data_IF_921614633266
#
_entry.id   IF_921614633266
#
_cell.length_a   1.000
_cell.length_b   1.000
_cell.length_c   1.000
_cell.angle_alpha   90.00
_cell.angle_beta   90.00
_cell.angle_gamma   90.00
#
_symmetry.space_group_name_H-M   'P 1'
#
loop_
_entity.id
_entity.type
_entity.pdbx_description
1 polymer ?
#
# COMPACT_ATOMS: atom_id res chain seq x y z
N UNK A 1 16.69 -14.76 17.15
CA UNK A 1 16.42 -13.49 17.62
C UNK A 1 15.41 -13.15 18.00
N UNK A 2 14.88 -12.22 19.20
CA UNK A 2 14.31 -11.35 19.26
C UNK A 2 13.65 -10.35 18.08
N UNK A 3 12.82 -10.16 17.57
CA UNK A 3 12.69 -8.88 16.92
C UNK A 3 11.59 -8.22 16.90
N UNK A 4 11.57 -6.68 16.87
CA UNK A 4 11.02 -5.43 17.50
C UNK A 4 10.37 -4.49 16.39
N UNK A 5 8.85 -3.98 16.63
CA UNK A 5 8.84 -2.73 15.49
C UNK A 5 9.24 -1.46 16.20
N UNK A 6 8.80 -0.66 15.43
CA UNK A 6 8.98 0.98 16.56
C UNK A 6 8.34 0.58 17.54
N UNK A 7 7.44 0.25 17.89
CA UNK A 7 6.28 0.46 19.15
C UNK A 7 7.48 -0.57 20.06
N UNK A 8 8.42 -0.80 20.04
CA UNK A 8 9.22 -1.96 21.36
C UNK A 8 8.60 -2.77 21.46
N UNK A 9 7.18 -3.28 21.20
CA UNK A 9 6.96 -4.83 21.51
C UNK A 9 7.96 -5.76 21.04
N UNK A 10 8.67 -6.72 21.41
CA UNK A 10 9.47 -8.07 21.14
C UNK A 10 9.17 -9.11 20.84
N UNK A 11 8.65 -9.81 19.88
CA UNK A 11 8.93 -11.42 19.76
C UNK A 11 9.88 -12.20 19.20
N UNK A 12 9.90 -13.69 18.85
CA UNK A 12 11.12 -14.31 18.49
C UNK A 12 10.35 -13.97 16.55
N UNK A 13 11.60 -14.00 16.02
CA UNK A 13 11.61 -14.27 14.82
C UNK A 13 10.91 -15.37 14.26
N UNK A 14 10.91 -16.87 15.13
CA UNK A 14 9.66 -17.97 14.43
C UNK A 14 8.21 -17.17 14.70
N UNK A 15 8.27 -16.77 15.68
CA UNK A 15 6.46 -15.85 15.76
C UNK A 15 6.14 -15.18 15.46
N UNK A 16 7.09 -14.54 14.62
CA UNK A 16 7.06 -13.36 13.50
C UNK A 16 6.78 -13.70 12.08
N UNK A 17 7.64 -14.74 11.59
CA UNK A 17 8.00 -15.20 10.43
C UNK A 17 6.39 -16.24 10.46
N UNK A 18 5.55 -17.30 10.97
CA UNK A 18 4.57 -17.76 11.76
C UNK A 18 3.40 -16.77 11.17
N UNK A 19 3.51 -15.76 11.68
CA UNK A 19 2.20 -14.43 11.68
C UNK A 19 2.50 -13.90 10.16
N UNK A 20 3.28 -13.28 9.93
CA UNK A 20 3.47 -13.11 8.40
C UNK A 20 2.78 -13.76 7.62
N UNK A 21 3.51 -15.33 7.68
CA UNK A 21 2.56 -16.51 6.83
C UNK A 21 1.31 -16.48 7.01
N UNK A 22 0.73 -16.59 8.06
CA UNK A 22 -0.80 -16.64 8.39
C UNK A 22 -1.71 -14.90 7.77
N UNK A 23 -1.04 -13.78 8.41
CA UNK A 23 -1.69 -12.71 7.98
C UNK A 23 -1.73 -12.84 6.65
N UNK A 24 -0.97 -13.14 5.43
CA UNK A 24 -0.79 -13.44 4.26
C UNK A 24 -1.95 -14.48 3.82
N UNK A 25 -1.94 -15.26 4.64
CA UNK A 25 -3.05 -16.08 3.90
C UNK A 25 -4.62 -15.76 3.89
N UNK A 26 -4.47 -15.33 5.25
CA UNK A 26 -5.51 -14.50 5.71
C UNK A 26 -6.09 -12.89 4.56
N UNK A 27 -5.26 -12.61 4.00
CA UNK A 27 -5.17 -11.73 3.03
C UNK A 27 -5.89 -10.13 3.36
N UNK A 28 -4.88 -10.28 4.98
CA UNK A 28 -5.31 -9.25 6.11
C UNK A 28 -4.26 -7.89 5.68
N UNK A 29 -3.66 -7.83 4.71
CA UNK A 29 -2.50 -6.57 3.48
C UNK A 29 -1.40 -6.74 5.34
N UNK A 30 -1.03 -5.36 5.19
CA UNK A 30 0.42 -6.05 5.93
C UNK A 30 0.56 -6.26 7.69
N UNK A 31 1.32 -7.15 7.68
CA UNK A 31 0.88 -7.88 9.31
C UNK A 31 1.27 -6.80 10.17
N UNK A 32 0.34 -7.06 11.29
CA UNK A 32 0.15 -6.09 12.52
C UNK A 32 1.25 -6.79 13.81
N UNK A 33 1.59 -5.61 14.39
CA UNK A 33 2.36 -6.07 16.47
C UNK A 33 0.90 -7.14 16.75
N UNK A 34 1.95 -8.19 16.96
CA UNK A 34 0.91 -9.24 18.06
C UNK A 34 -0.20 -8.93 19.18
N UNK A 35 0.94 -7.87 19.52
CA UNK A 35 0.53 -6.96 21.39
C UNK A 35 -0.94 -6.81 20.71
N UNK A 36 -1.75 -6.79 21.89
CA UNK A 36 -3.58 -6.44 21.71
C UNK A 36 -3.00 -4.90 21.86
N UNK A 37 -4.10 -4.04 21.39
CA UNK A 37 -4.56 -3.32 20.64
C UNK A 37 -2.92 -2.05 20.11
N UNK A 38 -2.23 -2.78 19.62
CA UNK A 38 -1.41 -1.75 19.21
C UNK A 38 -1.56 -1.70 17.29
N UNK A 39 -1.33 -0.66 17.13
CA UNK A 39 -1.82 -0.59 15.32
C UNK A 39 -0.39 -0.26 14.71
N UNK A 40 0.39 -0.59 15.32
CA UNK A 40 2.13 -0.91 14.40
C UNK A 40 2.19 -1.80 13.32
N UNK A 41 2.16 -1.71 12.27
CA UNK A 41 2.54 -2.49 10.98
C UNK A 41 3.81 -2.98 10.92
N UNK A 42 4.10 -4.12 10.54
CA UNK A 42 5.63 -4.52 9.59
C UNK A 42 5.36 -3.40 8.01
N UNK A 43 6.38 -2.55 8.22
CA UNK A 43 6.77 -2.22 6.92
C UNK A 43 7.37 -3.28 5.71
N UNK A 44 7.36 -2.56 4.63
CA UNK A 44 8.48 -3.46 4.16
C UNK A 44 9.87 -3.33 4.32
N UNK A 45 10.34 -2.60 4.70
CA UNK A 45 11.55 -2.11 5.12
C UNK A 45 12.35 -2.83 6.45
N UNK A 46 10.83 -2.85 7.62
CA UNK A 46 10.99 -3.76 8.55
C UNK A 46 11.14 -4.79 7.79
N UNK A 47 10.47 -5.11 7.25
CA UNK A 47 10.77 -6.78 6.64
C UNK A 47 11.94 -7.27 6.26
N UNK A 48 12.15 -6.45 5.68
CA UNK A 48 13.90 -6.88 5.06
C UNK A 48 14.77 -7.34 6.27
N UNK A 49 14.90 -7.01 7.42
CA UNK A 49 15.49 -7.33 8.38
C UNK A 49 15.12 -8.92 9.35
N UNK A 50 13.69 -8.86 8.92
CA UNK A 50 13.43 -10.51 9.06
C UNK A 50 13.15 -11.31 8.41
N UNK A 51 12.75 -11.00 7.00
CA UNK A 51 12.63 -11.95 5.77
C UNK A 51 13.96 -11.95 5.07
N UNK A 52 13.76 -13.40 4.22
CA UNK A 52 15.18 -13.38 3.08
C UNK A 52 15.35 -12.74 1.93
N UNK A 53 15.72 -12.30 1.45
CA UNK A 53 15.40 -11.50 0.35
C UNK A 53 13.82 -11.73 -0.69
N UNK A 54 14.06 -12.70 -0.65
CA UNK A 54 12.90 -13.66 -1.42
C UNK A 54 11.70 -13.53 -0.83
N UNK A 55 12.18 -13.72 0.35
CA UNK A 55 10.65 -13.63 1.31
C UNK A 55 10.12 -12.65 0.91
N UNK A 56 11.21 -11.28 1.72
CA UNK A 56 10.35 -10.07 1.52
C UNK A 56 10.05 -9.44 0.28
N UNK A 57 10.69 -9.74 -1.03
CA UNK A 57 10.14 -9.53 -2.11
C UNK A 57 8.32 -9.92 -2.20
N UNK A 58 8.48 -11.25 -2.10
CA UNK A 58 6.64 -11.54 -2.06
C UNK A 58 6.03 -11.02 -1.14
N UNK A 59 6.44 -10.68 0.36
CA UNK A 59 5.56 -9.68 1.08
C UNK A 59 5.47 -8.35 0.66
N UNK A 60 6.42 -7.69 0.00
CA UNK A 60 6.37 -6.34 -0.82
C UNK A 60 4.59 -6.43 -1.56
N UNK A 61 5.14 -7.35 -2.69
CA UNK A 61 4.44 -7.57 -3.76
C UNK A 61 2.67 -7.84 -2.59
N UNK A 62 2.81 -8.97 -1.94
CA UNK A 62 1.27 -8.97 -1.19
C UNK A 62 0.60 -7.42 -0.89
N UNK A 63 1.61 -6.61 -0.06
CA UNK A 63 1.22 -5.53 0.63
C UNK A 63 0.95 -4.60 -0.29
N UNK A 64 1.48 -4.72 -1.05
CA UNK A 64 0.99 -3.46 -2.67
C UNK A 64 0.10 -3.82 -3.17
N UNK A 65 -0.15 -5.04 -3.57
CA UNK A 65 -1.23 -5.52 -4.18
C UNK A 65 -2.63 -5.47 -3.20
N UNK A 66 -2.49 -5.87 -1.53
CA UNK A 66 -3.72 -5.17 -0.73
C UNK A 66 -4.20 -3.92 -0.79
N UNK A 67 -2.85 -3.34 -0.96
CA UNK A 67 -3.12 -1.63 -0.82
C UNK A 67 -4.01 -1.39 -2.42
N UNK A 68 -3.72 -1.74 -3.35
CA UNK A 68 -4.66 -1.70 -4.22
C UNK A 68 -5.66 -2.15 -4.03
N UNK A 69 -6.20 -3.24 -3.82
CA UNK A 69 -7.43 -3.56 -3.72
C UNK A 69 -8.39 -3.20 -2.63
N UNK A 70 -7.71 -2.69 -1.94
CA UNK A 70 -8.62 -1.74 -0.79
C UNK A 70 -8.62 -0.38 -1.66
N UNK A 71 -8.27 -0.31 -2.49
CA UNK A 71 -8.30 1.33 -3.00
C UNK A 71 -7.43 2.05 -2.61
N UNK A 72 -6.47 1.99 -1.54
CA UNK A 72 -5.51 2.82 -0.84
C UNK A 72 -4.05 3.10 -1.90
N UNK A 73 -4.08 2.99 -2.88
CA UNK A 73 -2.64 2.55 -4.22
C UNK A 73 -3.67 3.03 -5.37
N UNK A 74 -2.55 3.73 -6.21
CA UNK A 74 -3.35 3.86 -7.61
C UNK A 74 -1.80 3.70 -8.22
N UNK A 75 -2.24 3.63 -9.88
CA UNK A 75 -0.64 3.52 -10.50
C UNK A 75 -0.75 4.92 -11.02
N UNK A 76 0.22 5.78 -10.99
CA UNK A 76 0.54 6.53 -12.39
C UNK A 76 0.21 6.56 -13.38
N UNK A 77 -1.21 7.53 -14.59
CA UNK A 77 -1.33 7.28 -15.71
C UNK A 77 -0.08 7.79 -16.88
N UNK A 78 0.52 8.63 -16.01
CA UNK A 78 2.07 8.70 -16.69
C UNK A 78 3.32 7.82 -16.78
N UNK A 79 3.48 7.83 -15.59
CA UNK A 79 4.70 7.18 -15.67
C UNK A 79 4.48 5.37 -14.33
N UNK A 80 3.56 5.15 -14.46
CA UNK A 80 3.01 3.79 -13.69
C UNK A 80 3.87 3.38 -12.57
N UNK A 81 4.43 4.35 -11.93
CA UNK A 81 4.75 4.26 -10.87
C UNK A 81 3.50 4.20 -9.50
N UNK A 82 3.93 3.16 -8.59
CA UNK A 82 2.72 3.14 -7.69
C UNK A 82 2.45 4.43 -6.31
N UNK A 83 1.45 4.70 -6.31
CA UNK A 83 0.88 5.99 -5.66
C UNK A 83 -0.02 5.67 -4.63
N UNK A 84 0.33 5.82 -2.75
CA UNK A 84 -0.11 6.00 -1.81
C UNK A 84 -1.25 6.90 -2.30
N UNK A 85 -2.54 6.42 -2.13
CA UNK A 85 -4.04 7.41 -1.87
C UNK A 85 -4.91 7.80 -1.02
N UNK A 86 -4.35 7.06 -0.04
CA UNK A 86 -5.00 6.52 1.78
C UNK A 86 -5.59 7.61 2.28
N UNK A 87 -6.22 8.86 1.40
CA UNK A 87 -6.58 10.22 2.31
C UNK A 87 -6.97 11.54 1.51
N UNK A 88 -6.20 11.71 0.62
CA UNK A 88 -6.95 13.10 -0.37
C UNK A 88 -7.10 12.78 -1.59
N UNK A 89 -8.28 13.13 -1.83
CA UNK A 89 -9.12 13.26 -3.36
C UNK A 89 -8.27 13.59 -4.57
N UNK A 90 -6.78 14.44 -4.35
CA UNK A 90 -6.03 13.84 -5.30
C UNK A 90 -4.36 14.14 -4.62
N UNK A 91 -3.50 12.79 -5.43
CA UNK A 91 -2.51 12.88 -4.99
C UNK A 91 -1.14 13.07 -5.91
N UNK A 92 -0.10 13.47 -5.70
CA UNK A 92 0.92 13.73 -6.56
C UNK A 92 2.15 12.61 -6.70
N UNK A 93 2.23 12.27 -7.90
CA UNK A 93 3.32 10.95 -8.26
C UNK A 93 4.84 12.01 -8.20
N UNK A 94 5.67 11.13 -7.94
CA UNK A 94 7.46 11.44 -7.78
C UNK A 94 7.62 12.32 -9.29
N UNK A 95 6.63 11.65 -10.52
CA UNK A 95 7.21 12.47 -11.76
C UNK A 95 6.75 13.81 -11.64
N UNK A 96 5.89 14.60 -10.71
CA UNK A 96 4.86 15.58 -10.61
C UNK A 96 3.53 15.64 -11.42
N UNK A 97 2.89 14.63 -11.66
CA UNK A 97 1.64 14.62 -12.25
C UNK A 97 0.90 14.29 -10.67
N UNK A 98 -0.25 15.25 -10.92
CA UNK A 98 -1.47 15.03 -9.87
C UNK A 98 -2.55 14.21 -9.95
N UNK A 99 -2.96 13.27 -9.60
CA UNK A 99 -3.86 12.22 -10.03
C UNK A 99 -5.15 12.19 -9.06
N UNK A 100 -6.43 12.29 -9.82
CA UNK A 100 -7.63 12.43 -9.19
C UNK A 100 -8.08 10.38 -8.35
N UNK A 101 -7.68 10.28 -7.14
CA UNK A 101 -7.32 9.39 -6.35
C UNK A 101 -9.43 8.67 -6.30
N UNK A 102 -10.42 9.10 -6.61
CA UNK A 102 -11.46 8.35 -7.16
C UNK A 102 -11.50 7.98 -8.27
N UNK A 103 -11.23 8.15 -9.49
CA UNK A 103 -11.26 8.09 -10.78
C UNK A 103 -10.03 7.26 -11.80
N UNK A 104 -8.74 7.54 -10.80
CA UNK A 104 -7.82 7.40 -11.27
C UNK A 104 -6.97 7.66 -11.92
N UNK A 105 -7.67 8.99 -12.68
CA UNK A 105 -7.12 9.82 -14.12
C UNK A 105 -6.02 11.40 -13.50
N UNK A 106 -5.71 11.87 -14.06
CA UNK A 106 -5.18 13.34 -14.22
C UNK A 106 -5.75 14.01 -13.26
N UNK A 107 -5.50 14.86 -12.47
CA UNK A 107 -6.45 15.95 -11.94
C UNK A 107 -7.01 16.72 -12.76
N UNK A 108 -8.36 16.34 -11.86
CA UNK A 108 -9.17 17.17 -13.24
C UNK A 108 -10.10 18.48 -12.42
N UNK A 109 -10.22 18.44 -11.23
CA UNK A 109 -10.90 20.05 -10.70
C UNK A 109 -10.36 21.27 -11.33
N UNK A 110 -11.39 22.00 -11.16
CA UNK A 110 -12.34 22.24 -10.45
C UNK A 110 -13.58 20.53 -10.91
N UNK A 111 -14.10 19.95 -12.49
CA UNK A 111 -14.37 19.46 -12.92
C UNK A 111 -14.57 18.35 -12.29
N UNK A 112 -15.91 17.73 -12.24
CA UNK A 112 -16.24 16.38 -11.71
C UNK A 112 -15.77 14.94 -12.39
N UNK A 113 -15.63 13.89 -11.83
CA UNK A 113 -15.21 12.73 -12.47
C UNK A 113 -16.15 12.62 -13.89
N UNK A 114 -17.86 12.64 -13.45
CA UNK A 114 -18.44 12.38 -14.13
C UNK A 114 -18.50 13.04 -15.55
N UNK A 115 -18.18 13.98 -15.48
CA UNK A 115 -18.30 15.70 -16.66
C UNK A 115 -16.54 14.92 -17.20
N UNK A 116 -15.97 14.71 -16.31
CA UNK A 116 -14.34 14.70 -17.25
C UNK A 116 -14.84 13.24 -17.69
N UNK A 117 -15.30 12.07 -17.44
CA UNK A 117 -15.28 11.42 -18.21
C UNK A 117 -15.82 11.40 -19.60
N UNK A 118 -16.94 11.92 -19.87
CA UNK A 118 -17.66 11.81 -20.96
C UNK A 118 -17.10 13.17 -22.00
N UNK A 119 -16.03 14.31 -20.98
CA UNK A 119 -15.27 14.74 -22.51
C UNK A 119 -13.98 13.69 -22.87
N UNK A 120 -13.69 12.90 -22.25
CA UNK A 120 -12.48 12.16 -22.67
C UNK A 120 -13.35 11.25 -23.91
N UNK A 121 -14.63 10.63 -23.46
CA UNK A 121 -15.16 10.09 -24.00
C UNK A 121 -15.62 10.48 -26.07
N UNK A 122 -15.94 12.03 -25.53
CA UNK A 122 -15.45 12.83 -26.89
C UNK A 122 -14.96 13.20 -27.35
N UNK A 123 -13.65 12.96 -26.99
CA UNK A 123 -12.56 13.69 -27.43
C UNK A 123 -11.15 12.31 -28.16
N UNK A 124 -12.08 11.14 -28.11
CA UNK A 124 -11.31 10.17 -28.63
C UNK A 124 -11.90 9.31 -29.79
#
# INVERSE_FOLDING_TARGET
>A
FPFSLSCLHSFCSECWLQHVGMTMREQRGAAACMAPNCTCILSIDAATSLLSPESAQIYREFVESSLKSQGKSLNCPKCTANIDVSSSRSAQCRCGTVICTVCASIDHRPVSCGVYARYREAAG
#
